data_IF_581520357784
#
_entry.id   IF_581520357784
#
_cell.length_a   1.000
_cell.length_b   1.000
_cell.length_c   1.000
_cell.angle_alpha   90.00
_cell.angle_beta   90.00
_cell.angle_gamma   90.00
#
_symmetry.space_group_name_H-M   'P 1'
#
loop_
_entity.id
_entity.type
_entity.pdbx_description
1 polymer ?
#
# COMPACT_ATOMS: atom_id res chain seq x y z
N UNK A 1 26.71 -14.48 -10.27
CA UNK A 1 26.26 -15.08 -11.99
C UNK A 1 25.58 -16.11 -10.94
N UNK A 2 24.62 -17.03 -11.98
CA UNK A 2 23.73 -17.95 -11.62
C UNK A 2 24.79 -19.02 -10.45
N UNK A 3 26.06 -19.59 -10.65
CA UNK A 3 26.78 -19.90 -9.30
C UNK A 3 27.39 -19.30 -8.86
N UNK A 4 26.99 -18.19 -8.21
CA UNK A 4 27.07 -17.85 -6.94
C UNK A 4 25.98 -17.67 -6.34
N UNK A 5 24.49 -18.06 -6.64
CA UNK A 5 23.80 -17.73 -5.97
C UNK A 5 23.78 -19.03 -4.86
N UNK A 6 22.94 -18.56 -3.45
CA UNK A 6 22.93 -19.08 -2.27
C UNK A 6 21.87 -20.48 -2.88
N UNK A 7 22.25 -21.79 -2.53
CA UNK A 7 22.04 -23.41 -2.65
C UNK A 7 19.93 -23.36 -2.48
N UNK A 8 20.14 -22.80 -1.26
CA UNK A 8 18.55 -22.75 -0.61
C UNK A 8 17.78 -22.12 -1.91
N UNK A 9 18.53 -20.78 -2.88
CA UNK A 9 17.92 -19.77 -3.66
C UNK A 9 17.89 -20.99 -4.57
N UNK A 10 18.43 -21.83 -5.15
CA UNK A 10 18.60 -22.72 -6.89
C UNK A 10 17.90 -23.44 -6.54
N UNK A 11 18.05 -24.20 -5.21
CA UNK A 11 16.66 -25.57 -4.76
C UNK A 11 15.37 -24.98 -5.14
N UNK A 12 14.76 -23.73 -4.92
CA UNK A 12 13.34 -22.77 -4.90
C UNK A 12 13.11 -22.56 -5.94
N UNK A 13 14.14 -22.27 -7.39
CA UNK A 13 14.09 -22.11 -8.62
C UNK A 13 14.03 -23.54 -9.10
N UNK A 14 14.51 -24.41 -9.25
CA UNK A 14 14.56 -25.64 -9.63
C UNK A 14 13.10 -26.58 -9.33
N UNK A 15 12.57 -26.18 -7.92
CA UNK A 15 11.06 -26.40 -7.66
C UNK A 15 10.13 -25.90 -8.40
N UNK A 16 10.51 -24.82 -8.88
CA UNK A 16 9.52 -23.54 -9.80
C UNK A 16 9.31 -23.99 -10.77
N UNK A 17 10.42 -24.97 -11.48
CA UNK A 17 10.16 -25.37 -13.15
C UNK A 17 10.59 -24.32 -14.12
N UNK A 18 10.88 -23.19 -13.66
CA UNK A 18 11.21 -22.21 -14.59
C UNK A 18 12.06 -22.40 -15.54
N UNK A 19 11.83 -21.73 -17.07
CA UNK A 19 12.63 -22.54 -18.02
C UNK A 19 14.01 -21.68 -18.48
N UNK A 20 15.30 -22.31 -18.66
CA UNK A 20 17.03 -21.81 -18.23
C UNK A 20 16.59 -20.47 -18.86
N UNK A 21 16.19 -19.94 -20.20
CA UNK A 21 16.61 -18.61 -20.71
C UNK A 21 15.97 -17.70 -19.61
N UNK A 22 15.12 -18.34 -19.02
CA UNK A 22 14.32 -16.84 -17.60
C UNK A 22 15.60 -17.20 -16.36
N UNK A 23 15.99 -18.29 -16.60
CA UNK A 23 16.94 -17.70 -15.36
C UNK A 23 18.10 -16.60 -15.33
N UNK A 24 18.68 -16.78 -16.29
CA UNK A 24 19.51 -15.40 -16.65
C UNK A 24 18.80 -14.17 -16.40
N UNK A 25 17.62 -14.06 -17.10
CA UNK A 25 17.31 -12.41 -16.72
C UNK A 25 16.69 -12.20 -15.30
N UNK A 26 16.31 -13.39 -14.31
CA UNK A 26 15.93 -13.43 -13.19
C UNK A 26 17.66 -13.27 -12.21
N UNK A 27 18.48 -13.82 -12.63
CA UNK A 27 19.43 -13.78 -12.04
C UNK A 27 20.00 -12.09 -11.54
N UNK A 28 19.57 -11.83 -12.56
CA UNK A 28 20.07 -9.89 -13.10
C UNK A 28 19.21 -9.20 -11.81
N UNK A 29 17.84 -9.57 -11.64
CA UNK A 29 16.84 -9.22 -11.02
C UNK A 29 16.81 -9.59 -9.58
N UNK A 30 17.22 -10.69 -9.22
CA UNK A 30 18.01 -11.29 -7.49
C UNK A 30 19.48 -10.94 -7.43
N UNK A 31 20.16 -10.45 -8.33
CA UNK A 31 21.48 -10.04 -7.91
C UNK A 31 21.32 -8.82 -7.40
N UNK A 32 20.39 -7.65 -8.31
CA UNK A 32 19.88 -6.37 -7.96
C UNK A 32 19.30 -6.55 -6.61
N UNK A 33 18.81 -7.73 -6.22
CA UNK A 33 18.13 -7.61 -4.75
C UNK A 33 19.57 -8.04 -3.58
N UNK A 34 20.49 -9.18 -3.89
CA UNK A 34 21.08 -9.26 -3.27
C UNK A 34 22.86 -8.34 -3.27
N UNK A 35 23.46 -7.86 -4.31
CA UNK A 35 24.29 -7.05 -4.51
C UNK A 35 23.76 -5.52 -4.11
N UNK A 36 22.51 -5.42 -3.36
CA UNK A 36 21.79 -4.05 -2.65
C UNK A 36 22.26 -3.40 -1.90
N UNK A 37 23.59 -3.46 -1.69
CA UNK A 37 24.06 -2.98 -0.33
C UNK A 37 25.11 -1.63 -1.29
N UNK A 38 25.58 -2.02 -2.42
CA UNK A 38 26.35 -1.27 -3.37
C UNK A 38 25.81 -0.72 -4.35
N UNK A 39 24.62 -1.08 -4.51
CA UNK A 39 23.17 0.04 -5.49
C UNK A 39 22.59 0.53 -4.76
N UNK A 40 22.41 0.35 -3.31
CA UNK A 40 22.07 1.45 -2.48
C UNK A 40 23.00 2.08 -1.77
N UNK A 41 24.04 1.95 -1.68
CA UNK A 41 25.06 3.12 -1.44
C UNK A 41 25.26 3.90 -2.40
N UNK A 42 25.29 3.91 -3.77
CA UNK A 42 25.39 4.87 -4.76
C UNK A 42 24.12 5.35 -4.94
N UNK A 43 22.78 4.71 -4.76
CA UNK A 43 21.57 5.96 -5.03
C UNK A 43 21.25 6.87 -3.93
N UNK A 44 21.84 6.63 -2.27
CA UNK A 44 21.76 7.35 -1.48
C UNK A 44 22.73 8.63 -1.40
N UNK A 45 24.12 8.81 -2.49
CA UNK A 45 24.55 9.51 -2.29
C UNK A 45 24.18 10.65 -3.50
N UNK A 46 23.28 9.67 -4.28
CA UNK A 46 22.72 10.70 -5.68
C UNK A 46 21.26 11.07 -4.95
N UNK A 47 20.81 11.13 -4.07
CA UNK A 47 19.36 11.08 -3.42
C UNK A 47 19.95 12.38 -2.08
N UNK A 48 20.72 11.91 -1.40
CA UNK A 48 21.19 12.92 -0.80
C UNK A 48 21.81 14.61 -1.37
N UNK A 49 22.84 14.17 -2.99
CA UNK A 49 22.88 15.50 -3.34
C UNK A 49 21.78 16.37 -3.86
N UNK A 50 20.44 15.32 -3.97
CA UNK A 50 19.58 16.43 -4.31
C UNK A 50 18.50 17.02 -2.83
N UNK A 51 19.77 16.80 -1.49
CA UNK A 51 18.58 17.03 -0.71
C UNK A 51 17.08 15.99 -0.35
N UNK A 52 17.06 14.32 -0.90
CA UNK A 52 16.14 13.93 -0.16
C UNK A 52 16.44 13.31 0.91
N UNK A 53 15.76 13.21 1.95
CA UNK A 53 16.46 12.64 3.38
C UNK A 53 15.51 10.94 3.05
N UNK A 54 15.82 10.04 3.25
CA UNK A 54 15.69 8.67 3.27
C UNK A 54 16.03 8.35 4.35
N UNK A 55 15.52 7.66 5.46
CA UNK A 55 16.25 6.95 6.62
C UNK A 55 15.03 6.58 7.42
N UNK A 56 15.69 5.59 8.59
CA UNK A 56 14.86 5.00 9.15
C UNK A 56 14.04 6.07 10.10
N UNK A 57 12.97 6.00 10.83
CA UNK A 57 12.30 6.35 11.56
C UNK A 57 12.56 7.50 12.96
N UNK A 58 14.00 6.39 13.70
CA UNK A 58 14.38 6.69 14.98
C UNK A 58 15.94 7.43 14.74
N UNK A 59 16.29 6.94 13.33
CA UNK A 59 17.23 8.05 12.84
C UNK A 59 17.16 9.51 12.46
N UNK A 60 15.84 9.48 11.98
CA UNK A 60 15.04 10.55 11.55
C UNK A 60 14.74 11.84 12.40
N UNK A 61 14.24 11.21 13.64
CA UNK A 61 14.06 11.91 14.97
C UNK A 61 14.60 12.24 15.40
N UNK A 62 16.22 12.10 15.09
CA UNK A 62 17.51 12.07 15.70
C UNK A 62 18.38 13.35 15.22
N UNK A 63 17.92 12.80 13.82
CA UNK A 63 19.15 13.94 12.85
C UNK A 63 18.31 15.28 12.72
N UNK A 64 16.78 15.49 12.19
CA UNK A 64 15.97 15.85 11.41
C UNK A 64 14.96 16.65 12.26
N UNK A 65 14.90 16.60 13.40
CA UNK A 65 14.25 17.06 15.00
C UNK A 65 12.75 17.51 14.86
N UNK A 66 13.36 18.92 14.04
CA UNK A 66 12.75 19.81 13.52
C UNK A 66 11.77 19.40 12.66
N UNK A 67 11.92 19.10 11.46
CA UNK A 67 11.15 18.55 10.15
C UNK A 67 10.11 17.27 11.16
N UNK A 68 10.95 16.41 11.96
CA UNK A 68 10.41 15.52 12.41
C UNK A 68 8.84 15.45 13.39
N UNK A 69 9.13 16.69 14.27
CA UNK A 69 8.27 17.37 14.80
C UNK A 69 6.79 17.84 14.35
N UNK A 70 7.43 18.46 13.39
CA UNK A 70 6.88 19.44 12.32
C UNK A 70 5.20 18.38 11.86
N UNK A 71 5.96 17.21 11.27
CA UNK A 71 4.44 16.55 10.37
C UNK A 71 4.18 15.10 11.26
N UNK A 72 5.19 14.70 12.38
CA UNK A 72 5.00 13.54 13.00
C UNK A 72 3.16 13.47 13.92
N UNK A 73 2.86 12.86 13.66
CA UNK A 73 1.21 12.45 13.93
C UNK A 73 0.50 13.45 13.73
N UNK A 74 0.45 14.30 12.92
CA UNK A 74 -0.25 15.38 12.60
C UNK A 74 -1.78 14.71 11.35
N UNK A 75 -1.05 13.91 11.02
CA UNK A 75 -2.23 12.61 9.57
C UNK A 75 -2.76 12.00 9.95
N UNK A 76 -2.47 11.36 11.32
CA UNK A 76 -2.52 9.92 11.82
C UNK A 76 -2.73 10.21 13.45
N UNK A 77 -3.01 11.01 14.72
CA UNK A 77 -2.93 11.17 16.06
C UNK A 77 -2.94 9.87 16.84
N UNK A 78 -2.69 10.22 17.88
CA UNK A 78 -1.98 9.55 18.59
C UNK A 78 -3.31 8.61 18.99
N UNK A 79 -4.32 9.28 19.58
CA UNK A 79 -5.73 9.00 19.77
C UNK A 79 -6.76 8.49 18.50
N UNK A 80 -6.38 8.03 17.01
CA UNK A 80 -6.60 8.01 16.26
C UNK A 80 -7.89 6.95 15.88
N UNK A 81 -7.36 5.37 16.52
CA UNK A 81 -7.64 4.19 16.83
C UNK A 81 -6.99 3.66 17.96
N UNK A 82 -7.47 2.52 18.13
CA UNK A 82 -6.62 1.69 19.65
C UNK A 82 -5.57 1.06 18.64
N UNK A 83 -5.27 0.74 17.33
CA UNK A 83 -4.17 0.44 17.00
C UNK A 83 -3.09 1.28 16.61
N UNK A 84 -3.63 2.42 16.06
CA UNK A 84 -2.65 3.79 16.05
C UNK A 84 -2.02 3.57 17.26
N UNK A 85 -2.58 3.88 18.43
CA UNK A 85 -2.75 3.95 19.36
C UNK A 85 -1.08 3.83 20.31
N UNK A 86 -1.81 1.99 19.67
CA UNK A 86 -1.13 1.19 20.33
C UNK A 86 0.86 1.19 19.64
N UNK A 87 0.80 1.25 17.84
CA UNK A 87 1.99 1.68 17.23
C UNK A 87 2.21 2.61 17.85
N UNK A 88 1.57 4.14 18.11
CA UNK A 88 2.42 5.41 18.60
C UNK A 88 3.03 4.94 20.07
N UNK A 89 2.91 4.13 20.82
CA UNK A 89 2.94 3.85 21.89
C UNK A 89 4.59 3.41 21.94
N UNK A 90 4.44 2.09 20.47
CA UNK A 90 5.77 0.97 21.06
C UNK A 90 6.25 0.76 19.50
N UNK A 91 6.55 2.37 18.49
CA UNK A 91 6.72 1.88 17.04
C UNK A 91 7.88 1.69 17.05
N UNK A 92 8.67 0.47 16.50
CA UNK A 92 9.78 0.34 16.20
C UNK A 92 10.17 0.00 14.96
N UNK A 93 11.41 0.77 14.30
CA UNK A 93 11.61 1.22 12.83
C UNK A 93 10.36 1.69 12.20
N UNK A 94 10.45 1.90 10.91
CA UNK A 94 10.33 2.42 10.06
C UNK A 94 10.47 3.33 9.17
N UNK A 95 10.18 3.97 7.93
CA UNK A 95 10.63 4.99 7.05
C UNK A 95 10.33 6.31 7.16
N UNK A 96 11.70 7.16 7.12
CA UNK A 96 10.98 8.72 7.27
C UNK A 96 11.97 8.97 5.72
N UNK A 97 10.57 9.92 4.71
CA UNK A 97 10.98 10.23 3.66
C UNK A 97 10.92 11.95 3.31
N UNK A 98 11.66 12.45 3.09
CA UNK A 98 11.41 14.09 2.81
C UNK A 98 12.21 14.56 1.55
N UNK A 99 10.97 14.57 0.56
CA UNK A 99 11.33 15.25 -0.91
C UNK A 99 11.56 16.69 -0.86
N UNK A 100 12.85 17.27 -1.73
CA UNK A 100 12.44 18.84 -1.46
C UNK A 100 11.79 19.39 -2.43
N UNK A 101 11.26 20.52 -2.34
CA UNK A 101 11.06 21.39 -3.87
C UNK A 101 11.36 21.14 -5.35
N UNK A 102 10.51 20.55 -5.95
CA UNK A 102 10.65 20.39 -7.10
C UNK A 102 12.00 19.12 -7.69
N UNK A 103 11.92 18.43 -6.69
CA UNK A 103 12.72 17.39 -6.79
C UNK A 103 11.62 16.21 -7.31
N UNK A 104 12.65 15.26 -8.10
CA UNK A 104 11.64 14.54 -8.95
C UNK A 104 12.92 12.82 -8.59
N UNK A 105 12.17 12.21 -7.55
CA UNK A 105 12.68 10.80 -7.65
C UNK A 105 12.46 9.90 -8.49
N UNK A 106 13.26 9.44 -9.87
CA UNK A 106 12.51 8.85 -10.73
C UNK A 106 12.56 7.02 -10.45
N UNK A 107 13.91 7.08 -9.54
CA UNK A 107 14.33 5.50 -9.12
C UNK A 107 13.19 5.21 -7.81
N UNK A 108 12.37 4.45 -8.08
CA UNK A 108 11.35 4.12 -6.46
C UNK A 108 12.78 3.87 -5.56
N UNK A 109 11.82 4.43 -4.43
CA UNK A 109 12.39 3.75 -3.04
C UNK A 109 12.46 2.67 -2.72
N UNK A 110 13.16 2.30 -2.20
CA UNK A 110 12.21 0.47 -1.43
C UNK A 110 12.56 0.45 0.16
N UNK A 111 11.89 0.13 0.68
CA UNK A 111 11.98 -0.74 1.98
C UNK A 111 11.63 -1.58 2.30
N UNK A 112 11.77 -2.61 2.68
CA UNK A 112 12.05 -4.08 2.79
C UNK A 112 11.50 -4.16 4.22
N UNK A 113 10.60 -4.76 4.68
CA UNK A 113 10.31 -5.25 6.40
C UNK A 113 9.93 -6.58 6.48
N UNK A 114 11.00 -7.35 7.28
CA UNK A 114 10.82 -8.87 7.47
C UNK A 114 10.59 -9.36 8.79
N UNK A 115 9.56 -9.82 9.23
CA UNK A 115 9.46 -10.90 10.93
C UNK A 115 10.28 -11.58 10.58
N UNK A 116 11.10 -11.52 11.69
CA UNK A 116 12.19 -12.72 11.83
C UNK A 116 12.28 -13.68 12.95
N UNK A 117 11.02 -12.84 14.15
CA UNK A 117 11.21 -13.58 15.22
C UNK A 117 9.25 -14.09 15.65
N UNK A 118 9.17 -15.34 16.06
CA UNK A 118 7.90 -16.02 16.60
C UNK A 118 7.53 -14.85 17.82
N UNK A 119 6.17 -14.28 17.56
CA UNK A 119 5.65 -13.70 18.62
C UNK A 119 5.68 -12.66 18.72
N UNK A 120 6.43 -11.39 18.12
CA UNK A 120 6.45 -10.41 18.07
C UNK A 120 5.60 -9.44 17.32
N UNK A 121 4.97 -8.56 17.49
CA UNK A 121 4.17 -7.24 16.90
C UNK A 121 5.22 -6.65 16.60
N UNK A 122 4.91 -6.40 14.94
CA UNK A 122 5.58 -5.58 14.02
C UNK A 122 4.65 -3.74 14.23
N UNK A 123 5.72 -3.15 14.90
CA UNK A 123 4.63 -1.79 15.04
C UNK A 123 5.93 -0.73 13.99
N UNK A 124 5.89 -1.05 12.74
CA UNK A 124 6.36 0.25 11.75
C UNK A 124 5.66 1.51 11.84
N UNK A 125 6.40 2.74 11.43
CA UNK A 125 6.02 3.99 11.34
C UNK A 125 6.45 4.88 10.26
N UNK A 126 5.72 4.98 9.17
CA UNK A 126 6.31 5.34 8.16
C UNK A 126 5.74 6.75 7.85
N UNK A 127 6.23 7.52 7.94
CA UNK A 127 6.42 9.34 7.30
C UNK A 127 6.91 9.96 6.08
N UNK A 128 6.14 10.27 4.94
CA UNK A 128 6.49 10.73 4.10
C UNK A 128 6.00 12.03 4.01
N UNK A 129 7.40 13.16 3.80
CA UNK A 129 6.84 14.24 3.09
C UNK A 129 7.30 14.79 1.68
N UNK A 130 6.26 15.01 0.73
CA UNK A 130 6.11 15.21 -1.01
C UNK A 130 6.65 16.91 -0.90
N UNK A 131 7.44 17.72 -1.34
CA UNK A 131 7.40 19.04 -0.77
C UNK A 131 6.62 19.49 -2.20
N UNK A 132 6.71 21.11 -2.27
CA UNK A 132 6.03 21.67 -3.30
C UNK A 132 6.87 21.16 -4.80
N UNK A 133 5.92 20.88 -5.94
CA UNK A 133 6.18 20.17 -7.22
C UNK A 133 6.67 19.43 -7.02
N UNK A 134 7.44 18.73 -6.20
CA UNK A 134 8.26 17.32 -5.98
C UNK A 134 7.94 15.72 -6.18
N UNK A 135 8.53 14.93 -6.67
CA UNK A 135 8.06 13.43 -7.11
C UNK A 135 8.46 12.11 -6.44
N UNK A 136 7.75 11.41 -6.32
CA UNK A 136 8.13 9.95 -5.42
C UNK A 136 7.30 8.93 -5.79
N UNK A 137 8.13 7.83 -6.02
CA UNK A 137 7.49 6.55 -5.84
C UNK A 137 7.76 5.59 -4.76
N UNK A 138 7.53 5.32 -3.77
CA UNK A 138 7.89 4.48 -2.64
C UNK A 138 7.14 3.22 -2.61
N UNK A 139 7.57 2.14 -2.88
CA UNK A 139 7.72 0.98 -2.33
C UNK A 139 7.93 0.27 -1.03
N UNK A 140 7.14 -0.38 -0.45
CA UNK A 140 6.85 -1.22 0.63
C UNK A 140 6.65 -2.96 0.18
N UNK A 141 7.30 -3.36 0.77
CA UNK A 141 7.56 -5.00 0.87
C UNK A 141 7.20 -5.55 1.86
N UNK A 142 6.45 -6.43 2.04
CA UNK A 142 6.58 -6.91 3.33
C UNK A 142 6.15 -8.24 3.25
N UNK A 143 7.25 -9.65 4.06
CA UNK A 143 6.97 -10.47 3.95
C UNK A 143 7.30 -11.50 5.24
N UNK A 144 6.42 -12.74 5.90
CA UNK A 144 6.99 -13.15 6.86
C UNK A 144 7.22 -14.87 6.36
N UNK A 145 7.97 -15.36 7.08
CA UNK A 145 8.40 -16.43 7.39
C UNK A 145 6.67 -17.54 8.08
N UNK A 146 7.05 -18.80 7.94
CA UNK A 146 5.91 -19.34 8.26
C UNK A 146 6.08 -19.69 9.43
N UNK A 147 5.42 -18.98 10.41
CA UNK A 147 5.38 -18.96 12.07
C UNK A 147 4.04 -20.01 12.37
N UNK A 148 4.58 -20.69 13.88
CA UNK A 148 3.67 -21.75 14.38
C UNK A 148 2.66 -20.75 14.86
N UNK A 149 3.04 -19.74 15.83
CA UNK A 149 2.02 -18.74 16.70
C UNK A 149 1.24 -17.55 15.58
N UNK A 150 0.16 -16.95 16.18
CA UNK A 150 -0.55 -15.76 15.55
C UNK A 150 0.57 -14.47 15.77
N UNK A 151 0.78 -13.90 14.51
CA UNK A 151 1.44 -12.51 15.29
C UNK A 151 0.87 -11.02 14.57
N UNK A 152 1.05 -10.15 15.39
CA UNK A 152 -0.03 -8.33 14.69
C UNK A 152 1.19 -7.74 14.21
N UNK A 153 0.69 -7.66 12.86
CA UNK A 153 1.57 -6.26 12.20
C UNK A 153 0.51 -5.09 12.14
N UNK A 154 0.82 -4.10 12.83
CA UNK A 154 0.06 -3.15 13.21
C UNK A 154 0.80 -1.60 12.77
N UNK A 155 0.84 -1.34 11.49
CA UNK A 155 1.80 -0.24 10.66
C UNK A 155 1.18 0.91 10.79
N UNK A 156 1.57 2.54 10.83
CA UNK A 156 1.36 3.60 10.65
C UNK A 156 1.85 4.17 9.86
N UNK A 157 0.81 5.04 8.38
CA UNK A 157 1.41 5.28 7.31
C UNK A 157 1.05 6.78 7.20
N UNK A 158 1.83 7.99 7.40
CA UNK A 158 1.14 8.92 7.17
C UNK A 158 2.10 9.90 6.05
N UNK A 159 1.30 10.10 5.13
CA UNK A 159 1.86 11.40 3.77
C UNK A 159 1.49 12.46 3.55
N UNK A 160 2.13 13.16 3.69
CA UNK A 160 1.81 14.62 3.14
C UNK A 160 2.43 15.29 1.74
N UNK A 161 1.62 15.82 0.74
CA UNK A 161 1.74 15.92 -0.34
C UNK A 161 0.89 16.75 -0.41
N UNK A 162 2.26 18.14 -0.61
CA UNK A 162 2.20 19.49 -1.13
C UNK A 162 1.96 20.19 -2.63
N UNK A 163 1.73 21.06 -2.54
CA UNK A 163 1.30 22.03 -3.65
C UNK A 163 2.40 21.30 -4.88
N UNK A 164 1.01 21.11 -5.73
CA UNK A 164 1.33 20.53 -7.10
C UNK A 164 2.57 18.81 -7.44
N UNK A 165 2.83 18.88 -6.09
CA UNK A 165 3.18 17.49 -5.87
C UNK A 165 2.64 16.00 -5.94
N UNK A 166 3.59 15.03 -6.48
CA UNK A 166 2.98 13.70 -6.68
C UNK A 166 3.75 12.67 -5.69
N UNK A 167 2.77 11.63 -4.78
CA UNK A 167 3.56 10.68 -3.94
C UNK A 167 2.53 9.41 -4.85
N UNK A 168 3.80 8.43 -4.97
CA UNK A 168 2.63 6.58 -5.68
C UNK A 168 3.49 6.33 -4.40
N UNK A 169 2.26 5.22 -3.90
CA UNK A 169 3.08 4.70 -2.54
C UNK A 169 2.28 3.12 -3.42
N UNK A 170 3.53 2.28 -3.10
CA UNK A 170 2.91 0.93 -3.61
C UNK A 170 3.43 -0.31 -3.03
N UNK A 171 2.51 -0.68 -1.95
CA UNK A 171 2.57 -1.89 -0.99
C UNK A 171 2.03 -3.74 -1.58
N UNK A 172 3.19 -4.03 -1.55
CA UNK A 172 3.04 -5.75 -1.95
C UNK A 172 2.92 -6.30 -0.66
N UNK A 173 1.87 -6.80 0.32
CA UNK A 173 1.84 -7.69 1.42
C UNK A 173 1.21 -9.26 0.83
N UNK A 174 2.78 -9.99 1.45
CA UNK A 174 2.46 -11.32 1.29
C UNK A 174 2.98 -11.94 2.90
N UNK A 175 1.83 -12.34 3.51
CA UNK A 175 1.47 -12.10 5.04
C UNK A 175 1.45 -14.16 4.72
N UNK A 176 1.94 -15.04 6.16
CA UNK A 176 1.20 -15.76 6.74
C UNK A 176 0.10 -15.76 7.23
N UNK A 177 -0.33 -16.64 7.22
CA UNK A 177 -2.17 -16.93 7.44
C UNK A 177 -2.43 -16.71 8.81
N UNK A 178 -1.32 -16.91 9.72
CA UNK A 178 -1.25 -16.82 11.05
C UNK A 178 -1.25 -15.37 11.92
N UNK A 179 -1.06 -13.95 10.45
CA UNK A 179 -0.35 -12.65 11.06
C UNK A 179 -2.33 -12.19 10.79
N UNK A 180 -2.30 -10.92 11.64
CA UNK A 180 -3.55 -10.11 11.96
C UNK A 180 -2.81 -8.86 11.40
N UNK A 181 -3.18 -8.38 10.38
CA UNK A 181 -2.15 -7.12 9.61
C UNK A 181 -4.23 -6.18 9.90
N UNK A 182 -3.75 -4.72 10.93
CA UNK A 182 -4.94 -4.17 11.12
C UNK A 182 -3.54 -2.80 10.91
N UNK A 183 -3.59 -2.30 9.51
CA UNK A 183 -2.98 -0.90 9.81
C UNK A 183 -4.07 -0.07 9.35
N UNK A 184 -3.06 1.27 9.76
CA UNK A 184 -3.74 2.90 9.71
C UNK A 184 -2.95 3.78 8.50
N UNK A 185 -3.11 3.75 7.30
CA UNK A 185 -3.00 4.36 6.06
C UNK A 185 -3.46 5.26 5.92
N UNK A 186 -2.75 6.89 5.62
CA UNK A 186 -3.66 8.16 5.30
C UNK A 186 -2.50 8.76 4.56
N UNK A 187 -3.22 9.85 3.74
CA UNK A 187 -2.67 11.03 3.05
C UNK A 187 -3.17 12.24 3.05
N UNK A 188 -2.24 13.38 3.24
CA UNK A 188 -2.81 14.70 3.40
C UNK A 188 -2.55 15.41 1.86
N UNK A 189 -3.22 15.41 0.80
CA UNK A 189 -3.27 16.53 -0.64
C UNK A 189 -3.23 17.79 -0.99
N UNK A 190 -2.94 18.12 -1.05
CA UNK A 190 -2.50 20.04 -1.44
C UNK A 190 -3.41 20.34 -2.44
N UNK A 191 -3.12 21.79 -2.66
CA UNK A 191 -3.26 22.18 -4.08
C UNK A 191 -2.76 21.80 -5.19
N UNK A 192 -3.10 21.42 -5.96
CA UNK A 192 -3.17 20.01 -7.22
C UNK A 192 -2.01 19.01 -7.16
N UNK A 193 -2.08 18.12 -5.88
CA UNK A 193 -0.85 17.44 -5.46
C UNK A 193 -1.69 15.96 -5.68
N UNK A 194 -1.23 15.00 -6.32
CA UNK A 194 -1.68 13.94 -6.74
C UNK A 194 -1.21 12.68 -5.05
N UNK A 195 -2.27 11.82 -4.90
CA UNK A 195 -1.40 10.99 -4.19
C UNK A 195 -2.20 9.35 -4.67
N UNK A 196 -1.40 8.44 -4.85
CA UNK A 196 -1.82 7.25 -5.33
C UNK A 196 -1.34 6.02 -4.49
N UNK A 197 -2.51 5.47 -3.83
CA UNK A 197 -2.38 4.20 -3.29
C UNK A 197 -2.23 2.79 -4.37
N UNK A 198 -1.17 2.11 -4.39
CA UNK A 198 -1.53 0.96 -4.81
C UNK A 198 -1.34 -0.35 -4.05
N UNK A 199 -1.95 -1.32 -4.05
CA UNK A 199 -2.04 -1.87 -2.85
C UNK A 199 -2.22 -3.57 -2.99
N UNK A 200 -1.85 -4.58 -2.92
CA UNK A 200 -1.63 -6.16 -2.96
C UNK A 200 -1.85 -6.31 -1.61
N UNK A 201 -3.15 -7.25 -1.62
CA UNK A 201 -3.29 -7.72 -0.16
C UNK A 201 -3.37 -9.65 -0.25
N UNK A 202 -2.20 -9.89 0.26
CA UNK A 202 -2.47 -11.44 0.01
C UNK A 202 -1.75 -11.85 1.25
N UNK A 203 -2.30 -13.13 1.47
CA UNK A 203 -1.77 -13.63 2.82
C UNK A 203 -2.26 -13.43 3.97
N UNK A 204 -2.02 -13.68 5.71
CA UNK A 204 -2.63 -13.10 6.37
C UNK A 204 -3.94 -13.81 6.84
N UNK A 205 -4.27 -14.12 8.07
CA UNK A 205 -5.27 -14.39 9.20
C UNK A 205 -6.58 -13.14 8.54
N UNK A 206 -6.51 -11.92 8.88
CA UNK A 206 -7.53 -11.20 8.85
C UNK A 206 -7.02 -9.60 8.34
N UNK A 207 -6.83 -8.99 7.51
CA UNK A 207 -6.91 -7.90 7.28
C UNK A 207 -7.64 -6.88 7.21
N UNK A 208 -7.61 -5.99 7.58
CA UNK A 208 -8.56 -4.21 8.20
C UNK A 208 -7.48 -3.15 7.32
N UNK A 209 -7.59 -2.63 6.28
CA UNK A 209 -6.88 -2.05 5.97
C UNK A 209 -7.50 -0.78 5.09
N UNK A 210 -7.95 0.58 5.08
CA UNK A 210 -8.79 1.04 4.51
C UNK A 210 -7.41 2.73 4.49
N UNK A 211 -6.84 2.51 2.99
CA UNK A 211 -6.07 3.92 2.92
C UNK A 211 -6.64 4.83 2.58
N UNK A 212 -6.35 6.23 3.27
CA UNK A 212 -7.29 7.59 3.11
C UNK A 212 -6.22 8.54 2.25
N UNK A 213 -7.08 9.31 1.54
CA UNK A 213 -6.67 10.54 0.83
C UNK A 213 -7.40 11.41 1.42
N UNK A 214 -7.15 12.69 1.97
CA UNK A 214 -8.20 13.54 2.71
C UNK A 214 -7.22 15.06 1.23
N UNK A 215 -8.09 15.38 0.38
CA UNK A 215 -7.83 16.25 -0.46
C UNK A 215 -8.50 17.47 0.07
N UNK A 216 -7.13 18.18 0.23
CA UNK A 216 -7.29 19.60 1.07
C UNK A 216 -7.38 20.80 0.66
N UNK A 217 -6.70 20.69 -0.50
CA UNK A 217 -6.68 22.16 -1.27
C UNK A 217 -6.92 21.51 -2.82
N UNK A 218 -7.25 22.81 -3.51
CA UNK A 218 -8.42 22.71 -5.19
C UNK A 218 -7.27 21.56 -6.06
N UNK A 219 -7.93 21.15 -6.79
CA UNK A 219 -7.53 19.97 -7.75
C UNK A 219 -6.41 19.17 -7.37
N UNK A 220 -6.35 19.20 -5.48
CA UNK A 220 -5.69 17.58 -5.27
C UNK A 220 -7.20 16.33 -5.69
N UNK A 221 -6.12 15.72 -6.11
CA UNK A 221 -6.17 14.11 -6.86
C UNK A 221 -6.03 12.63 -5.56
N UNK A 222 -6.75 12.25 -5.85
CA UNK A 222 -6.45 10.38 -4.86
C UNK A 222 -7.09 9.61 -5.66
N UNK A 223 -5.66 8.42 -5.77
CA UNK A 223 -6.19 7.17 -6.48
C UNK A 223 -5.85 5.98 -5.98
N UNK A 224 -6.52 4.70 -5.68
CA UNK A 224 -6.71 3.77 -4.96
C UNK A 224 -6.80 2.95 -5.96
N UNK A 225 -5.76 1.94 -6.25
CA UNK A 225 -6.05 0.62 -7.19
C UNK A 225 -5.53 -0.25 -5.67
N UNK A 226 -6.67 -1.17 -5.25
CA UNK A 226 -6.47 -2.33 -4.39
C UNK A 226 -6.79 -3.57 -4.79
N UNK A 227 -5.96 -4.70 -4.57
CA UNK A 227 -6.42 -6.04 -5.38
C UNK A 227 -6.09 -7.02 -3.94
N UNK A 228 -7.17 -7.55 -3.34
CA UNK A 228 -7.62 -8.92 -2.68
C UNK A 228 -7.60 -10.25 -3.20
N UNK A 229 -7.00 -10.88 -2.45
CA UNK A 229 -7.31 -12.22 -2.46
C UNK A 229 -7.29 -13.39 -1.13
N UNK A 230 -8.18 -13.74 -1.34
CA UNK A 230 -8.68 -14.72 0.30
C UNK A 230 -8.71 -15.87 0.09
N UNK A 231 -8.16 -16.95 0.70
CA UNK A 231 -8.06 -18.27 0.43
C UNK A 231 -8.59 -18.87 1.83
N UNK A 232 -8.81 -20.20 1.97
CA UNK A 232 -9.24 -20.88 3.25
C UNK A 232 -8.95 -19.86 4.55
N UNK A 233 -9.92 -20.35 5.47
CA UNK A 233 -9.67 -19.67 6.64
C UNK A 233 -9.19 -17.90 6.71
N UNK A 234 -8.98 -17.04 5.42
CA UNK A 234 -8.91 -15.87 5.53
C UNK A 234 -10.22 -14.65 5.45
N UNK A 235 -10.15 -13.64 6.07
CA UNK A 235 -11.00 -12.43 5.82
C UNK A 235 -9.68 -11.58 5.43
N UNK A 236 -10.30 -10.67 4.45
CA UNK A 236 -9.64 -9.50 3.79
C UNK A 236 -10.41 -8.19 3.84
N UNK A 237 -10.85 -7.27 5.00
CA UNK A 237 -11.40 -6.44 4.89
C UNK A 237 -10.65 -5.10 4.52
N UNK A 238 -10.60 -4.75 3.05
CA UNK A 238 -10.25 -4.00 2.77
C UNK A 238 -11.03 -2.85 1.88
N UNK A 239 -10.37 -1.60 1.56
CA UNK A 239 -10.74 -0.64 0.84
C UNK A 239 -10.31 0.93 0.89
N UNK A 240 -10.72 1.67 0.58
CA UNK A 240 -10.14 3.43 0.28
C UNK A 240 -11.05 4.08 0.92
N UNK A 241 -10.33 5.25 1.46
CA UNK A 241 -10.99 6.56 1.83
C UNK A 241 -11.11 7.66 1.17
N UNK A 242 -11.95 8.41 0.45
CA UNK A 242 -11.67 9.40 -0.32
C UNK A 242 -12.39 10.55 0.54
N UNK A 243 -12.00 12.22 0.66
CA UNK A 243 -12.30 12.50 1.58
C UNK A 243 -12.38 14.34 1.25
N UNK A 244 -13.13 14.72 0.16
CA UNK A 244 -13.44 15.64 -0.28
C UNK A 244 -13.46 17.38 0.09
N UNK A 245 -12.21 18.07 0.74
CA UNK A 245 -12.40 19.25 1.46
C UNK A 245 -11.96 20.51 0.98
N UNK A 246 -11.59 20.25 -0.40
CA UNK A 246 -11.45 21.71 -1.28
C UNK A 246 -12.41 21.68 -2.60
N UNK A 247 -12.44 22.66 -3.47
CA UNK A 247 -12.82 22.59 -4.69
C UNK A 247 -12.17 21.99 -5.62
N UNK A 248 -13.18 21.16 -7.12
CA UNK A 248 -12.44 20.76 -7.90
C UNK A 248 -11.47 19.64 -8.01
N UNK A 249 -11.60 18.42 -6.39
CA UNK A 249 -11.09 17.72 -6.31
C UNK A 249 -11.64 16.60 -7.23
N UNK A 250 -10.48 15.49 -7.17
CA UNK A 250 -10.89 14.01 -7.99
C UNK A 250 -10.42 12.99 -7.27
N UNK A 251 -11.24 11.91 -7.06
CA UNK A 251 -10.84 10.58 -6.76
C UNK A 251 -11.38 9.45 -7.77
N UNK A 252 -10.04 8.27 -7.21
CA UNK A 252 -10.26 7.08 -7.96
C UNK A 252 -10.74 5.82 -7.39
N UNK A 253 -11.26 4.80 -7.11
CA UNK A 253 -10.80 4.00 -6.26
C UNK A 253 -11.32 2.86 -7.13
N UNK A 254 -10.23 1.98 -7.62
CA UNK A 254 -10.38 0.43 -8.10
C UNK A 254 -10.13 -0.72 -7.21
N UNK A 255 -11.35 -1.22 -6.82
CA UNK A 255 -11.18 -2.22 -5.68
C UNK A 255 -11.17 -3.93 -6.97
N UNK A 256 -10.48 -4.31 -6.74
CA UNK A 256 -10.60 -5.75 -7.13
C UNK A 256 -10.34 -7.15 -6.38
N UNK A 257 -11.00 -8.24 -6.21
CA UNK A 257 -11.24 -8.77 -5.16
C UNK A 257 -11.12 -10.62 -5.48
N UNK A 258 -10.42 -11.39 -5.26
CA UNK A 258 -10.48 -12.96 -5.71
C UNK A 258 -10.65 -13.96 -4.05
N UNK A 259 -12.02 -14.47 -4.25
CA UNK A 259 -11.68 -15.32 -3.14
C UNK A 259 -11.86 -17.20 -3.05
N UNK A 260 -11.62 -17.76 -2.39
CA UNK A 260 -11.28 -18.89 -2.98
C UNK A 260 -11.53 -19.93 -1.65
N UNK A 261 -11.60 -21.30 -1.69
CA UNK A 261 -11.46 -22.26 -0.68
C UNK A 261 -12.37 -21.74 0.62
N UNK A 262 -13.27 -20.96 0.72
CA UNK A 262 -13.99 -20.58 1.85
C UNK A 262 -13.49 -19.35 1.99
N UNK A 263 -12.50 -19.03 1.79
CA UNK A 263 -12.10 -17.32 1.86
C UNK A 263 -12.60 -16.17 1.81
N UNK A 264 -12.96 -15.10 2.71
CA UNK A 264 -13.61 -13.87 2.56
C UNK A 264 -13.24 -12.84 2.29
N UNK A 265 -13.81 -11.76 1.11
CA UNK A 265 -13.30 -10.98 0.90
C UNK A 265 -14.28 -9.71 1.12
N UNK A 266 -13.86 -8.64 1.88
CA UNK A 266 -14.48 -7.40 1.74
C UNK A 266 -14.47 -5.95 1.17
N UNK A 267 -14.83 -5.67 0.72
CA UNK A 267 -14.57 -4.21 0.08
C UNK A 267 -15.29 -2.92 0.87
N UNK A 268 -14.52 -2.27 1.51
CA UNK A 268 -15.03 -0.87 2.73
C UNK A 268 -14.91 0.28 1.93
N UNK A 269 -15.80 0.83 1.10
CA UNK A 269 -15.73 2.17 0.76
C UNK A 269 -15.93 3.61 1.79
N UNK A 270 -15.42 4.78 1.61
CA UNK A 270 -15.62 6.19 2.41
C UNK A 270 -15.53 6.88 0.73
N UNK A 271 -16.74 7.48 0.50
CA UNK A 271 -16.24 9.27 -0.35
C UNK A 271 -17.39 10.02 0.38
N UNK A 272 -16.33 10.93 1.00
CA UNK A 272 -16.81 12.29 1.52
C UNK A 272 -16.88 13.32 1.19
N UNK A 273 -17.41 13.99 0.42
CA UNK A 273 -17.48 15.27 0.03
C UNK A 273 -18.39 16.07 1.09
N UNK A 274 -17.45 17.37 1.64
CA UNK A 274 -17.70 18.28 2.76
C UNK A 274 -18.56 19.48 1.97
N UNK A 275 -19.38 20.85 2.71
CA UNK A 275 -19.50 21.52 2.37
C UNK A 275 -18.28 22.40 1.54
N UNK A 276 -18.71 23.24 0.60
CA UNK A 276 -17.76 23.99 -0.35
C UNK A 276 -16.94 22.95 -1.14
N UNK A 277 -16.86 21.85 -1.25
CA UNK A 277 -16.34 21.13 -2.01
C UNK A 277 -16.70 21.01 -3.60
N UNK A 278 -17.43 22.02 -3.91
CA UNK A 278 -17.99 21.95 -5.51
C UNK A 278 -17.18 22.00 -6.37
N UNK A 279 -17.89 21.24 -7.87
CA UNK A 279 -16.95 20.82 -8.71
C UNK A 279 -15.90 19.33 -8.36
N UNK A 280 -16.31 18.79 -7.14
CA UNK A 280 -15.73 17.54 -7.12
C UNK A 280 -16.05 16.28 -7.73
N UNK A 281 -15.36 15.68 -7.55
CA UNK A 281 -15.36 14.25 -8.87
C UNK A 281 -15.42 13.27 -8.18
N UNK A 282 -15.82 11.68 -8.39
CA UNK A 282 -15.18 10.42 -7.65
C UNK A 282 -15.67 9.28 -8.10
N UNK A 283 -14.63 8.49 -8.60
CA UNK A 283 -15.35 7.60 -9.08
C UNK A 283 -14.74 6.10 -8.70
N UNK A 284 -15.64 5.15 -8.14
CA UNK A 284 -15.24 3.59 -7.28
C UNK A 284 -16.01 2.62 -8.13
N UNK A 285 -15.31 1.88 -8.26
CA UNK A 285 -15.30 0.48 -9.21
C UNK A 285 -14.87 -0.63 -8.15
N UNK A 286 -15.68 -1.90 -8.23
CA UNK A 286 -15.98 -2.79 -7.29
C UNK A 286 -15.62 -3.95 -7.99
N UNK A 287 -14.94 -4.66 -8.00
CA UNK A 287 -14.86 -6.00 -8.92
C UNK A 287 -14.53 -7.21 -7.93
N UNK A 288 -15.84 -8.23 -7.75
CA UNK A 288 -15.22 -9.31 -6.81
C UNK A 288 -15.50 -10.53 -7.95
N UNK A 289 -14.33 -11.68 -7.57
CA UNK A 289 -14.70 -13.07 -8.23
C UNK A 289 -14.79 -14.29 -7.55
N UNK A 290 -15.65 -14.60 -7.33
CA UNK A 290 -15.60 -15.87 -6.56
C UNK A 290 -15.46 -17.01 -7.40
N UNK A 291 -14.62 -17.47 -6.87
CA UNK A 291 -13.58 -19.10 -7.53
C UNK A 291 -14.78 -20.42 -7.11
N UNK A 292 -15.43 -20.17 -6.27
CA UNK A 292 -16.20 -21.77 -5.49
C UNK A 292 -17.30 -21.19 -5.08
N UNK A 293 -18.18 -22.20 -4.71
CA UNK A 293 -19.53 -21.78 -4.10
C UNK A 293 -19.74 -21.26 -2.83
N UNK A 294 -18.63 -21.93 -1.83
CA UNK A 294 -18.21 -21.88 -0.42
C UNK A 294 -17.20 -19.97 0.64
N UNK A 295 -16.93 -19.69 -1.03
CA UNK A 295 -16.63 -18.60 -0.43
C UNK A 295 -17.09 -17.41 -0.62
N UNK A 296 -17.01 -16.27 -0.26
CA UNK A 296 -17.64 -14.97 0.28
C UNK A 296 -17.31 -13.54 0.00
N UNK A 297 -17.96 -13.00 -0.65
CA UNK A 297 -17.69 -11.19 -1.26
C UNK A 297 -18.78 -9.98 -0.60
N UNK A 298 -18.18 -9.52 0.17
CA UNK A 298 -19.27 -8.31 0.67
C UNK A 298 -19.05 -6.75 0.06
N UNK A 299 -19.44 -6.22 -0.13
CA UNK A 299 -19.63 -4.45 -0.19
C UNK A 299 -20.30 -4.15 0.97
N UNK A 300 -19.15 -3.30 1.05
CA UNK A 300 -19.88 -1.92 2.16
C UNK A 300 -19.61 -0.46 2.00
N UNK A 301 -20.10 -0.07 0.67
CA UNK A 301 -19.48 1.18 0.35
C UNK A 301 -20.71 2.20 1.24
N UNK A 302 -19.54 3.58 1.33
CA UNK A 302 -20.39 4.73 2.44
C UNK A 302 -20.14 6.51 1.99
N UNK A 303 -21.24 6.65 1.01
CA UNK A 303 -21.38 8.06 0.94
C UNK A 303 -21.83 8.74 1.73
N UNK A 304 -21.25 9.93 1.95
CA UNK A 304 -21.49 11.02 2.06
C UNK A 304 -21.19 12.74 1.95
N UNK A 305 -22.38 12.96 1.21
CA UNK A 305 -22.35 14.13 -0.01
C UNK A 305 -23.13 15.45 0.90
N UNK A 306 -22.30 16.36 0.94
CA UNK A 306 -22.99 17.79 1.70
C UNK A 306 -23.14 19.18 0.81
N UNK A 307 -22.94 18.99 -0.53
CA UNK A 307 -22.35 19.84 -1.86
C UNK A 307 -23.79 19.39 -2.71
N UNK A 308 -24.17 20.71 -3.31
CA UNK A 308 -24.93 19.80 -4.68
C UNK A 308 -24.03 19.87 -6.35
N UNK A 309 -23.34 20.32 -6.53
CA UNK A 309 -22.65 20.90 -7.47
C UNK A 309 -21.15 19.43 -7.78
N UNK A 310 -21.31 18.41 -7.67
CA UNK A 310 -20.87 17.31 -7.56
C UNK A 310 -20.85 15.87 -8.48
N UNK A 311 -19.87 15.13 -8.86
CA UNK A 311 -20.44 13.97 -9.63
C UNK A 311 -19.50 13.06 -9.49
N UNK A 312 -20.31 12.02 -9.12
CA UNK A 312 -19.99 10.65 -8.31
C UNK A 312 -20.57 9.04 -8.84
N UNK A 313 -19.68 8.33 -9.53
CA UNK A 313 -20.34 6.81 -9.64
C UNK A 313 -19.65 6.06 -9.07
N UNK A 314 -20.68 5.08 -8.76
CA UNK A 314 -20.06 3.60 -7.77
C UNK A 314 -20.58 2.15 -8.56
N UNK A 315 -19.84 1.60 -8.75
CA UNK A 315 -20.39 0.60 -9.56
C UNK A 315 -19.52 -0.61 -8.76
N UNK A 316 -20.72 -1.86 -8.31
CA UNK A 316 -20.07 -2.92 -8.12
C UNK A 316 -20.58 -4.44 -8.57
N UNK A 317 -19.55 -4.78 -9.17
CA UNK A 317 -19.69 -6.24 -9.68
C UNK A 317 -19.00 -7.30 -9.06
N UNK A 318 -20.09 -8.21 -9.08
CA UNK A 318 -19.58 -9.89 -8.33
C UNK A 318 -19.88 -10.73 -9.84
N UNK A 319 -18.74 -11.72 -9.82
CA UNK A 319 -18.15 -12.45 -10.90
C UNK A 319 -18.08 -13.29 -9.95
N UNK A 320 -19.04 -14.67 -10.97
CA UNK A 320 -17.85 -16.04 -10.44
C UNK A 320 -17.38 -16.62 -11.91
N UNK A 321 -16.40 -17.78 -11.27
CA UNK A 321 -15.62 -17.92 -12.68
C UNK A 321 -16.70 -18.73 -13.81
N UNK A 322 -16.65 -18.51 -15.59
CA UNK A 322 -17.99 -19.00 -16.27
C UNK A 322 -17.39 -19.91 -16.74
N UNK A 323 -18.18 -20.99 -16.40
CA UNK A 323 -17.97 -22.38 -17.03
C UNK A 323 -17.69 -22.74 -18.16
N UNK A 324 -18.44 -21.68 -19.21
CA UNK A 324 -17.77 -21.86 -20.57
C UNK A 324 -16.42 -21.23 -20.44
N UNK A 325 -15.81 -20.36 -19.91
CA UNK A 325 -14.86 -19.66 -20.00
C UNK A 325 -13.66 -20.59 -19.40
N UNK A 326 -14.05 -21.15 -18.75
CA UNK A 326 -13.27 -22.19 -17.74
C UNK A 326 -13.24 -23.53 -19.09
N UNK A 327 -14.21 -24.07 -19.32
CA UNK A 327 -14.50 -25.28 -20.35
C UNK A 327 -13.50 -24.80 -21.55
N UNK A 328 -13.41 -23.51 -22.17
CA UNK A 328 -12.99 -22.93 -23.41
C UNK A 328 -11.40 -23.41 -23.20
N UNK A 329 -10.77 -22.76 -22.05
CA UNK A 329 -9.55 -22.56 -21.69
C UNK A 329 -9.15 -23.68 -21.61
N UNK A 330 -9.74 -24.58 -20.95
CA UNK A 330 -9.48 -26.13 -21.02
C UNK A 330 -9.24 -26.80 -22.57
N UNK A 331 -10.22 -26.66 -23.15
CA UNK A 331 -9.82 -27.43 -24.31
C UNK A 331 -9.10 -27.13 -25.35
N UNK A 332 -8.26 -26.04 -24.90
CA UNK A 332 -6.91 -25.53 -25.70
C UNK A 332 -5.57 -26.47 -25.03
N UNK A 333 -5.74 -26.78 -24.26
CA UNK A 333 -4.43 -27.05 -23.15
C UNK A 333 -3.98 -26.49 -22.30
#
# INVERSE_FOLDING_TARGET
SWEDLPEDIKNTYDKLGIPEAEKQRLVAGVAAQYESEVVYHQIREDLEEQGVIFLDTDTALKEHPELFKEYFGTVIPVGDNKFASLNTAVWSGGSFIYVPPGVHVEIPLQAYFRINTENMGQFERTLIIVDEGAYVHYVEGCTAPIYKSDSLHSAVVEIIVKKNARCRYTTIQNWSNNVYNLVTKRAVAYEGATMEWIDGNIGSKVTMKYPAVYLMGEHAKGETLSIAFAGEGQHQDAGSKMVHMAPNTSSNIVSKSVARGGGRTSYRGLVEIGEGAHGSKSNVLCDALLVDTISRSDTYPYVDVREDDVSMGHEATVSKVSEDQLFYLMSRG
#
